data_IF_168003102785
#
_entry.id   IF_168003102785
#
_cell.length_a   1.000
_cell.length_b   1.000
_cell.length_c   1.000
_cell.angle_alpha   90.00
_cell.angle_beta   90.00
_cell.angle_gamma   90.00
#
_symmetry.space_group_name_H-M   'P 1'
#
loop_
_entity.id
_entity.type
_entity.pdbx_description
1 polymer ?
#
# COMPACT_ATOMS: atom_id res chain seq x y z
N UNK A 1 35.00 22.65 15.52
CA UNK A 1 34.15 23.60 15.65
C UNK A 1 32.84 23.07 15.46
N UNK A 2 32.96 21.37 14.29
CA UNK A 2 31.71 20.67 14.35
C UNK A 2 30.90 20.70 15.90
N UNK A 3 31.50 19.77 16.77
CA UNK A 3 31.26 19.46 17.93
C UNK A 3 30.58 20.62 18.98
N UNK A 4 31.15 22.13 18.43
CA UNK A 4 30.26 23.41 18.98
C UNK A 4 29.02 23.56 18.52
N UNK A 5 28.88 23.20 17.03
CA UNK A 5 27.63 23.64 16.30
C UNK A 5 26.61 22.42 16.96
N UNK A 6 26.96 21.18 17.17
CA UNK A 6 26.10 20.30 17.66
C UNK A 6 25.59 20.29 19.13
N UNK A 7 26.43 20.52 20.04
CA UNK A 7 26.25 20.79 21.06
C UNK A 7 25.24 22.07 21.50
N UNK A 8 25.49 23.18 20.55
CA UNK A 8 24.35 23.99 20.66
C UNK A 8 23.33 23.60 19.93
N UNK A 9 23.28 22.92 18.98
CA UNK A 9 21.98 22.66 18.26
C UNK A 9 21.23 21.90 19.21
N UNK A 10 21.52 20.57 20.50
CA UNK A 10 21.19 20.12 21.06
C UNK A 10 20.62 20.90 22.64
N UNK A 11 20.75 21.86 22.40
CA UNK A 11 20.91 22.70 23.81
C UNK A 11 19.46 22.78 24.15
N UNK A 12 18.66 22.36 25.41
CA UNK A 12 17.99 22.13 26.09
C UNK A 12 16.71 23.52 25.77
N UNK A 13 17.43 24.74 25.75
CA UNK A 13 16.70 26.10 26.09
C UNK A 13 16.21 25.94 24.46
N UNK A 14 16.23 25.38 23.05
CA UNK A 14 15.78 25.48 21.64
C UNK A 14 14.77 24.87 21.77
N UNK A 15 14.52 23.67 21.80
CA UNK A 15 13.43 22.85 21.87
C UNK A 15 12.46 22.13 23.00
N UNK A 16 12.64 23.33 24.17
CA UNK A 16 11.86 22.89 25.25
C UNK A 16 11.79 24.07 26.18
N UNK A 17 9.94 24.21 26.55
CA UNK A 17 9.82 25.55 27.30
C UNK A 17 11.03 25.81 28.71
N UNK A 18 10.45 26.73 28.67
CA UNK A 18 11.20 27.59 30.25
C UNK A 18 10.82 26.06 31.24
N UNK A 19 11.42 25.90 32.11
CA UNK A 19 11.39 24.93 33.04
C UNK A 19 11.29 23.06 32.99
N UNK A 20 11.43 22.87 31.66
CA UNK A 20 11.54 21.24 31.09
C UNK A 20 12.98 21.30 30.75
N UNK A 21 13.36 19.75 31.36
CA UNK A 21 14.59 19.86 31.56
C UNK A 21 14.35 18.12 30.54
N UNK A 22 15.11 17.08 29.61
CA UNK A 22 14.92 16.15 28.47
C UNK A 22 15.16 14.95 29.61
N UNK A 23 15.48 14.91 30.85
CA UNK A 23 15.31 14.15 31.50
C UNK A 23 13.84 13.78 32.18
N UNK A 24 13.04 15.21 32.54
CA UNK A 24 11.67 15.08 32.37
C UNK A 24 10.37 14.41 31.02
N UNK A 25 11.75 13.95 30.32
CA UNK A 25 10.89 13.27 28.89
C UNK A 25 10.72 11.86 28.70
N UNK A 26 12.38 11.51 29.55
CA UNK A 26 12.77 10.09 29.74
C UNK A 26 11.88 9.11 30.36
N UNK A 27 11.40 8.06 29.56
CA UNK A 27 10.99 6.88 30.48
C UNK A 27 11.28 6.20 31.45
N UNK A 28 11.01 6.51 32.60
CA UNK A 28 11.68 5.70 33.91
C UNK A 28 11.68 6.46 34.71
N UNK A 29 10.97 6.33 35.88
CA UNK A 29 10.27 6.68 37.65
C UNK A 29 9.32 7.92 37.24
N UNK A 30 8.23 7.50 37.84
CA UNK A 30 7.67 8.64 38.69
C UNK A 30 6.52 9.91 38.18
N UNK A 31 5.65 9.37 36.91
CA UNK A 31 5.48 10.67 36.05
C UNK A 31 3.67 9.94 36.01
N UNK A 32 2.72 11.09 36.54
CA UNK A 32 1.52 10.87 36.38
C UNK A 32 1.08 10.21 35.04
N UNK A 33 1.79 10.95 34.06
CA UNK A 33 1.48 11.18 32.48
C UNK A 33 2.04 10.35 31.50
N UNK A 34 1.79 9.16 31.55
CA UNK A 34 2.26 8.46 30.38
C UNK A 34 2.43 8.86 28.89
N UNK A 35 3.88 9.24 28.77
CA UNK A 35 4.04 9.32 27.23
C UNK A 35 4.57 8.30 26.22
N UNK A 36 4.16 8.23 25.14
CA UNK A 36 4.51 7.23 24.25
C UNK A 36 6.02 6.90 24.13
N UNK A 37 6.38 5.82 24.63
CA UNK A 37 7.69 5.54 23.99
C UNK A 37 8.27 5.41 22.93
N UNK A 38 9.43 6.02 22.51
CA UNK A 38 9.76 5.48 20.98
C UNK A 38 10.18 3.89 20.91
N UNK A 39 10.64 3.41 22.12
CA UNK A 39 10.51 1.53 21.79
C UNK A 39 9.30 1.53 20.81
N UNK A 40 8.28 1.39 20.89
CA UNK A 40 6.76 1.25 20.63
C UNK A 40 7.07 1.41 18.75
N UNK A 41 7.52 1.70 18.02
CA UNK A 41 7.92 2.06 16.93
C UNK A 41 8.57 0.99 16.41
N UNK A 42 9.82 0.76 17.23
CA UNK A 42 10.10 -1.15 16.97
C UNK A 42 9.42 -2.16 17.23
N UNK A 43 8.52 -2.16 17.32
CA UNK A 43 7.54 -3.59 17.10
C UNK A 43 6.60 -3.75 15.52
N UNK A 44 6.57 -2.50 14.72
CA UNK A 44 6.15 -2.65 13.58
C UNK A 44 7.06 -3.62 12.16
N UNK A 45 8.29 -2.75 12.87
CA UNK A 45 8.96 -3.76 11.31
C UNK A 45 9.39 -5.34 11.35
N UNK A 46 9.00 -6.28 12.63
CA UNK A 46 8.79 -7.93 12.24
C UNK A 46 7.44 -8.27 12.03
N UNK A 47 6.39 -7.42 12.38
CA UNK A 47 5.41 -8.01 11.50
C UNK A 47 5.24 -7.59 10.26
N UNK A 48 6.32 -6.79 9.71
CA UNK A 48 5.97 -6.10 7.87
C UNK A 48 7.29 -7.63 7.33
N UNK A 49 7.61 -8.27 7.87
CA UNK A 49 8.86 -9.31 7.25
C UNK A 49 7.85 -10.14 6.81
N UNK A 50 6.62 -10.99 7.62
CA UNK A 50 5.98 -11.59 6.77
C UNK A 50 5.07 -11.43 6.14
N UNK A 51 5.21 -10.39 5.41
CA UNK A 51 4.49 -9.67 4.69
C UNK A 51 4.61 -10.14 3.65
N UNK A 52 3.52 -10.63 2.49
CA UNK A 52 4.74 -11.10 1.12
C UNK A 52 4.56 -9.85 0.28
N UNK A 53 5.85 -9.96 -0.47
CA UNK A 53 6.17 -8.50 -0.75
C UNK A 53 5.37 -8.43 -1.92
N UNK A 54 5.45 -7.02 -2.62
CA UNK A 54 4.50 -6.04 -3.30
C UNK A 54 4.88 -6.82 -5.21
N UNK A 55 5.99 -7.46 -5.00
CA UNK A 55 7.01 -8.05 -6.18
C UNK A 55 6.33 -10.18 -7.06
N UNK A 56 5.56 -10.14 -5.12
CA UNK A 56 4.88 -11.49 -5.26
C UNK A 56 3.68 -11.09 -5.69
N UNK A 57 2.77 -10.05 -4.85
CA UNK A 57 1.25 -9.93 -5.59
C UNK A 57 1.12 -9.51 -6.70
N UNK A 58 2.06 -8.83 -6.90
CA UNK A 58 2.32 -7.97 -8.61
C UNK A 58 2.50 -9.27 -9.74
N UNK A 59 3.02 -10.33 -9.23
CA UNK A 59 3.07 -11.62 -10.45
C UNK A 59 1.96 -11.89 -10.21
N UNK A 60 1.27 -12.27 -8.81
CA UNK A 60 0.25 -13.07 -8.92
C UNK A 60 -1.17 -12.37 -9.58
N UNK A 61 -1.19 -10.91 -9.97
CA UNK A 61 -2.11 -10.18 -10.57
C UNK A 61 -1.91 -10.40 -11.59
N UNK A 62 -0.64 -10.51 -12.45
CA UNK A 62 -0.09 -10.53 -13.86
C UNK A 62 -0.74 -12.11 -14.60
N UNK A 63 -0.40 -12.77 -13.64
CA UNK A 63 -1.21 -13.98 -14.43
C UNK A 63 -2.59 -14.43 -14.21
N UNK A 64 -3.35 -13.57 -13.56
CA UNK A 64 -4.53 -13.82 -13.95
C UNK A 64 -5.30 -12.77 -14.91
N UNK A 65 -4.59 -11.30 -15.21
CA UNK A 65 -4.93 -10.78 -15.99
C UNK A 65 -4.10 -11.36 -17.08
N UNK A 66 -3.60 -12.25 -17.87
CA UNK A 66 -2.98 -12.41 -18.67
C UNK A 66 -4.25 -13.80 -19.17
N UNK A 67 -4.59 -14.25 -18.16
CA UNK A 67 -5.44 -15.83 -18.44
C UNK A 67 -6.70 -15.18 -18.68
N UNK A 68 -7.41 -14.12 -18.18
CA UNK A 68 -8.51 -13.70 -18.37
C UNK A 68 -8.68 -12.57 -19.84
N UNK A 69 -7.49 -12.14 -20.03
CA UNK A 69 -7.55 -11.42 -21.66
C UNK A 69 -6.90 -11.99 -22.96
N UNK A 70 -6.24 -13.47 -22.44
CA UNK A 70 -6.14 -14.56 -23.20
C UNK A 70 -7.49 -15.20 -23.40
N UNK A 71 -8.34 -15.51 -22.69
CA UNK A 71 -9.35 -16.40 -23.45
C UNK A 71 -10.66 -15.38 -23.50
N UNK A 72 -10.51 -13.88 -23.62
CA UNK A 72 -11.50 -12.83 -23.84
C UNK A 72 -11.18 -12.71 -25.26
N UNK A 73 -9.91 -12.34 -25.55
CA UNK A 73 -9.38 -12.82 -26.95
C UNK A 73 -9.40 -14.01 -27.99
N UNK A 74 -9.47 -14.94 -27.59
CA UNK A 74 -10.14 -15.99 -28.05
C UNK A 74 -11.46 -16.36 -28.37
N UNK A 75 -12.53 -16.02 -26.97
CA UNK A 75 -13.90 -15.88 -27.52
C UNK A 75 -14.21 -14.79 -28.47
N UNK A 76 -13.43 -13.57 -28.59
CA UNK A 76 -13.78 -13.04 -30.00
C UNK A 76 -13.29 -13.14 -31.15
N UNK A 77 -12.09 -14.20 -31.47
CA UNK A 77 -11.60 -14.58 -32.92
C UNK A 77 -12.44 -15.72 -33.17
N UNK A 78 -13.25 -16.89 -32.07
CA UNK A 78 -13.76 -17.72 -32.34
C UNK A 78 -15.00 -17.26 -32.95
N UNK A 79 -15.57 -16.05 -32.73
CA UNK A 79 -17.16 -15.59 -32.69
C UNK A 79 -16.92 -14.50 -34.21
N UNK A 80 -15.61 -13.96 -34.49
CA UNK A 80 -15.61 -13.01 -35.31
C UNK A 80 -15.60 -13.34 -37.20
N UNK A 81 -15.62 -14.57 -37.26
CA UNK A 81 -16.75 -14.95 -38.67
C UNK A 81 -18.35 -15.29 -38.69
N UNK A 82 -19.15 -14.77 -37.69
CA UNK A 82 -20.36 -14.82 -37.30
C UNK A 82 -20.62 -13.20 -37.69
N UNK A 83 -21.64 -13.25 -38.84
CA UNK A 83 -22.11 -12.36 -39.62
C UNK A 83 -23.09 -11.82 -38.69
N UNK A 84 -23.99 -12.10 -37.65
CA UNK A 84 -24.58 -11.79 -36.56
C UNK A 84 -23.63 -10.91 -35.32
N UNK A 85 -22.32 -10.71 -35.43
CA UNK A 85 -21.31 -10.46 -34.29
C UNK A 85 -21.03 -8.76 -35.11
N UNK A 86 -21.06 -8.41 -36.40
CA UNK A 86 -21.29 -7.62 -37.32
C UNK A 86 -22.36 -6.41 -37.66
N UNK A 87 -23.36 -7.35 -37.45
CA UNK A 87 -24.95 -6.79 -38.26
C UNK A 87 -26.07 -7.56 -36.72
N UNK A 88 -26.27 -6.87 -35.91
CA UNK A 88 -27.69 -7.63 -34.84
C UNK A 88 -28.52 -7.69 -35.80
N UNK A 89 -29.31 -7.35 -36.47
CA UNK A 89 -30.46 -7.59 -37.75
C UNK A 89 -30.56 -8.68 -38.14
N UNK A 90 -29.75 -10.07 -38.01
CA UNK A 90 -29.31 -11.11 -38.48
C UNK A 90 -29.94 -12.06 -37.09
N UNK A 91 -29.49 -11.30 -35.78
CA UNK A 91 -30.05 -12.53 -34.77
C UNK A 91 -32.08 -12.32 -35.06
N UNK A 92 -32.63 -11.64 -35.43
CA UNK A 92 -33.95 -11.30 -35.65
C UNK A 92 -34.79 -12.03 -37.39
N UNK A 93 -34.02 -12.42 -37.56
CA UNK A 93 -34.20 -13.43 -38.86
C UNK A 93 -35.20 -14.65 -38.67
N UNK A 94 -36.57 -14.42 -38.95
CA UNK A 94 -37.42 -15.57 -38.74
C UNK A 94 -37.96 -15.36 -37.55
N UNK A 95 -37.91 -14.50 -36.27
CA UNK A 95 -38.89 -14.32 -35.22
C UNK A 95 -40.17 -13.70 -35.89
N UNK A 96 -40.87 -14.10 -35.16
CA UNK A 96 -41.23 -15.24 -34.12
C UNK A 96 -41.26 -16.87 -34.61
N UNK A 97 -41.34 -16.87 -35.73
CA UNK A 97 -41.71 -18.45 -36.33
C UNK A 97 -40.17 -19.26 -37.17
N UNK A 98 -39.15 -18.92 -36.26
CA UNK A 98 -38.13 -19.43 -36.30
C UNK A 98 -37.53 -21.17 -36.13
#
# INVERSE_FOLDING_TARGET
MLRFVLDKFWDESIWLPENTTWNDITPGSNKDIVYTDYRHLLYPPPLAVDKPSTLVKFCENMWAITFYVYSFSFGLYVMWDKEWLWNIDHCFIGYPHQ
#
